data_IF_493921813517
#
_entry.id   IF_493921813517
#
_cell.length_a   1.000
_cell.length_b   1.000
_cell.length_c   1.000
_cell.angle_alpha   90.00
_cell.angle_beta   90.00
_cell.angle_gamma   90.00
#
_symmetry.space_group_name_H-M   'P 1'
#
loop_
_entity.id
_entity.type
_entity.pdbx_description
1 polymer ?
#
# COMPACT_ATOMS: atom_id res chain seq x y z
N UNK A 1 6.55 13.15 22.53
CA UNK A 1 7.62 12.25 22.19
C UNK A 1 7.33 12.16 20.81
N UNK A 2 7.77 11.95 19.83
CA UNK A 2 7.48 11.61 18.38
C UNK A 2 7.63 9.74 18.65
N UNK A 3 6.63 8.69 18.81
CA UNK A 3 6.85 7.55 18.61
C UNK A 3 7.49 6.95 17.40
N UNK A 4 7.65 7.68 16.40
CA UNK A 4 7.72 7.38 15.01
C UNK A 4 9.89 8.24 14.99
N UNK A 5 10.90 6.97 14.60
CA UNK A 5 11.92 7.75 14.23
C UNK A 5 11.88 9.02 12.97
N UNK A 6 12.89 9.12 12.18
CA UNK A 6 13.33 10.35 11.51
C UNK A 6 12.86 8.89 10.08
N UNK A 7 12.85 9.43 9.15
CA UNK A 7 12.58 8.97 7.60
C UNK A 7 13.43 7.62 7.12
N UNK A 8 13.79 6.76 7.18
CA UNK A 8 14.94 5.68 6.73
C UNK A 8 15.17 5.62 5.58
N UNK A 9 14.15 6.94 4.67
CA UNK A 9 14.87 6.94 3.02
C UNK A 9 15.06 8.59 2.38
N UNK A 10 14.54 9.41 3.96
CA UNK A 10 15.32 10.72 3.55
C UNK A 10 15.49 11.09 4.70
N UNK A 11 15.82 10.33 6.06
CA UNK A 11 16.11 11.14 6.81
C UNK A 11 15.19 12.67 7.43
N UNK A 12 13.81 12.44 6.55
CA UNK A 12 12.64 13.73 7.31
C UNK A 12 12.06 13.64 8.06
N UNK A 13 11.15 14.24 8.83
CA UNK A 13 9.91 14.24 10.27
C UNK A 13 8.95 13.19 9.72
N UNK A 14 8.50 12.26 10.78
CA UNK A 14 7.59 11.45 10.58
C UNK A 14 6.46 11.38 11.85
N UNK A 15 5.37 11.94 11.33
CA UNK A 15 4.31 11.95 12.20
C UNK A 15 3.09 11.48 11.88
N UNK A 16 2.49 10.46 13.30
CA UNK A 16 1.16 9.76 12.45
C UNK A 16 0.62 10.51 12.55
N UNK A 17 -0.63 9.78 11.46
CA UNK A 17 -1.58 10.01 10.58
C UNK A 17 -2.24 8.88 11.07
N UNK A 18 -3.66 8.69 10.62
CA UNK A 18 -4.60 7.76 10.61
C UNK A 18 -5.13 7.80 9.69
N UNK A 19 -4.60 6.95 8.32
CA UNK A 19 -5.07 6.97 6.68
C UNK A 19 -5.37 5.89 6.50
N UNK A 20 -5.68 5.21 4.75
CA UNK A 20 -6.07 3.82 4.65
C UNK A 20 -5.04 3.51 4.23
N UNK A 21 -5.34 2.42 4.21
CA UNK A 21 -4.04 1.22 3.62
C UNK A 21 -4.77 0.10 2.89
N UNK A 22 -4.02 -0.08 1.83
CA UNK A 22 -4.24 -1.29 0.77
C UNK A 22 -3.30 -2.16 1.06
N UNK A 23 -3.68 -3.56 1.17
CA UNK A 23 -2.36 -5.02 1.60
C UNK A 23 -3.49 -5.54 0.68
N UNK A 24 -2.34 -6.17 0.34
CA UNK A 24 -2.59 -7.46 -0.78
C UNK A 24 -1.92 -8.60 -0.23
N UNK A 25 -3.27 -9.54 0.36
CA UNK A 25 -2.88 -11.15 0.72
C UNK A 25 -3.22 -12.32 0.25
N UNK A 26 -3.12 -12.70 0.14
CA UNK A 26 -3.41 -14.18 -0.62
C UNK A 26 -4.39 -13.90 -2.00
N UNK A 27 -3.49 -13.43 -3.26
CA UNK A 27 -4.02 -12.35 -4.23
C UNK A 27 -5.37 -12.03 -4.10
N UNK A 28 -5.78 -11.69 -2.84
CA UNK A 28 -6.54 -10.41 -3.15
C UNK A 28 -6.61 -9.21 -2.36
N UNK A 29 -6.99 -7.80 -2.51
CA UNK A 29 -6.67 -6.38 -1.96
C UNK A 29 -7.43 -6.33 -1.21
N UNK A 30 -7.06 -6.06 0.12
CA UNK A 30 -8.38 -5.57 0.92
C UNK A 30 -7.41 -4.54 1.71
N UNK A 31 -8.83 -3.33 2.04
CA UNK A 31 -8.61 -2.06 2.65
C UNK A 31 -8.67 -1.55 3.74
N UNK A 32 -8.02 -1.33 4.64
CA UNK A 32 -8.41 -0.96 5.94
C UNK A 32 -8.07 0.41 6.03
N UNK A 33 -9.24 1.00 6.81
CA UNK A 33 -9.22 3.00 6.91
C UNK A 33 -8.90 2.71 8.28
N UNK A 34 -8.42 4.16 8.44
CA UNK A 34 -8.53 4.66 9.58
C UNK A 34 -7.13 4.19 10.40
N UNK A 35 -6.23 3.34 9.80
CA UNK A 35 -5.19 2.53 10.08
C UNK A 35 -3.78 3.60 10.91
N UNK A 36 -3.43 4.08 12.11
CA UNK A 36 -2.07 4.52 12.64
C UNK A 36 -1.38 3.99 11.65
N UNK A 37 -0.47 5.41 11.16
CA UNK A 37 0.60 5.16 10.22
C UNK A 37 1.87 6.84 10.69
N UNK A 38 2.88 5.85 10.73
CA UNK A 38 3.67 7.15 10.40
C UNK A 38 4.28 7.35 9.32
N UNK A 39 3.83 8.94 9.04
CA UNK A 39 3.94 9.47 7.56
C UNK A 39 4.74 10.38 7.21
N UNK A 40 5.83 10.20 6.53
CA UNK A 40 7.09 11.29 6.19
C UNK A 40 6.54 12.67 5.68
N UNK A 41 6.84 13.63 6.01
CA UNK A 41 6.85 14.86 5.82
C UNK A 41 6.91 15.85 4.37
N UNK A 42 8.21 15.11 4.50
CA UNK A 42 8.84 15.07 3.03
C UNK A 42 8.83 14.59 1.66
N UNK A 43 8.72 13.22 1.97
CA UNK A 43 8.88 12.16 0.93
C UNK A 43 7.34 11.34 0.64
N UNK A 44 6.61 11.30 2.08
CA UNK A 44 5.55 10.48 2.27
C UNK A 44 5.51 9.35 2.35
N UNK A 45 6.76 8.67 2.33
CA UNK A 45 6.44 7.49 3.33
C UNK A 45 6.00 7.23 4.17
N UNK A 46 5.29 5.88 4.25
CA UNK A 46 4.27 5.40 5.03
C UNK A 46 5.29 4.35 6.06
N UNK A 47 5.11 4.16 7.13
CA UNK A 47 5.56 3.01 7.88
C UNK A 47 4.37 2.80 9.04
N UNK A 48 4.23 1.16 9.23
CA UNK A 48 3.00 1.05 10.20
C UNK A 48 3.80 0.02 11.25
N UNK A 49 3.46 0.53 12.41
CA UNK A 49 4.07 -0.10 13.84
C UNK A 49 4.03 -1.50 14.18
N UNK A 50 4.72 -2.33 14.61
CA UNK A 50 4.66 -3.69 14.74
C UNK A 50 3.29 -4.28 15.13
N UNK A 51 2.89 -3.46 15.96
CA UNK A 51 1.57 -3.77 16.88
C UNK A 51 0.47 -3.59 15.44
N UNK A 52 0.58 -2.68 15.28
CA UNK A 52 -0.64 -2.42 14.04
C UNK A 52 -0.91 -3.62 12.83
N UNK A 53 0.51 -3.52 12.38
CA UNK A 53 0.54 -4.70 11.43
C UNK A 53 0.31 -6.02 11.87
N UNK A 54 0.45 -6.62 13.47
CA UNK A 54 0.36 -8.02 13.90
C UNK A 54 -1.23 -7.76 13.86
N UNK A 55 -2.03 -6.74 14.38
CA UNK A 55 -3.38 -6.65 14.28
C UNK A 55 -4.01 -6.55 12.90
N UNK A 56 -3.38 -6.26 12.20
CA UNK A 56 -3.81 -6.46 10.64
C UNK A 56 -4.11 -7.80 10.38
N UNK A 57 -3.00 -8.53 10.67
CA UNK A 57 -2.86 -9.92 10.63
C UNK A 57 -3.73 -10.95 10.50
N UNK A 58 -3.98 -10.54 12.16
CA UNK A 58 -4.99 -11.03 12.83
C UNK A 58 -6.44 -11.02 12.00
N UNK A 59 -6.80 -9.77 11.48
CA UNK A 59 -8.56 -9.32 10.90
C UNK A 59 -8.17 -10.39 9.84
N UNK A 60 -7.19 -10.21 9.15
CA UNK A 60 -6.98 -10.93 7.56
C UNK A 60 -7.06 -12.57 7.84
N UNK A 61 -6.37 -12.90 8.87
CA UNK A 61 -6.37 -14.66 9.39
C UNK A 61 -8.26 -14.88 9.50
N UNK A 62 -8.42 -13.97 10.75
CA UNK A 62 -9.78 -14.44 11.06
C UNK A 62 -10.94 -14.57 9.81
N UNK A 63 -11.15 -13.44 8.85
CA UNK A 63 -12.06 -13.48 7.53
C UNK A 63 -13.17 -12.70 8.35
N UNK A 64 -12.76 -11.74 9.03
CA UNK A 64 -13.91 -10.72 9.63
C UNK A 64 -14.94 -10.09 8.49
N UNK A 65 -15.90 -10.16 8.63
CA UNK A 65 -17.01 -9.58 7.38
C UNK A 65 -16.70 -8.18 7.23
N UNK A 66 -16.31 -7.65 5.39
CA UNK A 66 -15.93 -6.54 6.13
C UNK A 66 -16.81 -4.97 6.07
N UNK A 67 -16.79 -3.82 6.56
CA UNK A 67 -17.74 -2.94 6.63
C UNK A 67 -18.12 -2.61 5.52
N UNK A 68 -17.96 -2.04 4.60
CA UNK A 68 -18.26 -2.14 2.92
C UNK A 68 -16.80 -3.18 1.59
N UNK A 69 -17.70 -3.13 0.48
CA UNK A 69 -16.55 -3.79 -0.31
C UNK A 69 -16.09 -2.59 -1.24
N UNK A 70 -15.32 -2.60 -1.71
CA UNK A 70 -15.01 -1.55 -3.14
C UNK A 70 -14.78 -2.54 -4.06
N UNK A 71 -15.36 -2.35 -5.12
CA UNK A 71 -15.24 -2.50 -6.22
C UNK A 71 -14.38 -1.99 -7.01
N UNK A 72 -13.33 -2.94 -7.65
CA UNK A 72 -11.98 -1.91 -8.53
C UNK A 72 -12.07 -2.58 -9.75
N UNK A 73 -12.10 -1.35 -10.77
CA UNK A 73 -12.03 -2.30 -12.10
C UNK A 73 -10.37 -2.66 -12.42
N UNK A 74 -10.30 -3.39 -13.25
CA UNK A 74 -8.72 -3.73 -13.77
C UNK A 74 -8.65 -3.88 -15.06
N UNK A 75 -7.35 -2.94 -15.10
CA UNK A 75 -7.20 -3.00 -16.61
C UNK A 75 -5.73 -3.29 -16.75
N UNK A 76 -5.92 -4.11 -17.99
CA UNK A 76 -4.47 -4.90 -18.67
C UNK A 76 -4.05 -3.60 -19.41
N UNK A 77 -2.57 -3.30 -18.77
CA UNK A 77 -1.78 -2.45 -19.86
C UNK A 77 -1.43 -3.14 -20.98
N UNK A 78 -1.50 -2.24 -22.35
CA UNK A 78 -0.58 -2.58 -23.72
C UNK A 78 0.42 -1.67 -24.16
N UNK A 79 1.35 -2.17 -24.05
CA UNK A 79 2.41 -1.03 -24.44
C UNK A 79 2.56 -0.54 -25.91
N UNK A 80 2.37 0.93 -26.02
CA UNK A 80 2.03 1.66 -27.33
C UNK A 80 2.94 1.25 -28.46
N UNK A 81 4.08 0.00 -28.44
CA UNK A 81 4.56 -0.11 -29.29
C UNK A 81 4.82 -1.98 -29.28
N UNK A 82 4.10 -2.40 -28.82
CA UNK A 82 4.15 -4.09 -28.94
C UNK A 82 3.68 -5.03 -30.05
N UNK A 83 3.58 -3.76 -31.58
CA UNK A 83 3.05 -4.21 -32.70
C UNK A 83 3.98 -4.19 -33.86
N UNK A 84 4.94 -3.34 -33.94
CA UNK A 84 5.47 -3.08 -34.88
C UNK A 84 6.68 -3.94 -35.60
N UNK A 85 6.14 -4.77 -36.90
CA UNK A 85 6.87 -5.92 -37.20
C UNK A 85 8.14 -5.12 -37.30
N UNK A 86 9.20 -6.33 -36.93
CA UNK A 86 10.32 -5.73 -36.94
C UNK A 86 10.79 -5.97 -38.49
N UNK A 87 11.08 -5.39 -39.47
CA UNK A 87 11.34 -5.22 -40.45
C UNK A 87 12.68 -6.11 -40.72
N UNK A 88 12.41 -7.81 -41.05
CA UNK A 88 13.58 -8.15 -41.44
C UNK A 88 14.11 -7.38 -42.78
N UNK A 89 15.57 -7.06 -42.44
CA UNK A 89 16.87 -6.58 -43.08
C UNK A 89 17.10 -8.05 -44.05
N UNK A 90 16.86 -8.04 -45.25
CA UNK A 90 17.64 -8.82 -46.32
C UNK A 90 19.03 -8.12 -46.89
#
# INVERSE_FOLDING_TARGET
MNEYSECFYCGGIVKEQSLSREIWWKNRLYIFENVPMGVCMQCGEKVIKPKVAKHIDMLLKKRSEPQKILQVPVYRYIPLHAGEPVKSTA
#
